data_IF_586839658675
#
_entry.id   IF_586839658675
#
_cell.length_a   1.000
_cell.length_b   1.000
_cell.length_c   1.000
_cell.angle_alpha   90.00
_cell.angle_beta   90.00
_cell.angle_gamma   90.00
#
_symmetry.space_group_name_H-M   'P 1'
#
loop_
_entity.id
_entity.type
_entity.pdbx_description
1 polymer ?
#
# COMPACT_ATOMS: atom_id res chain seq x y z
N UNK A 1 73.53 -45.76 3.95
CA UNK A 1 73.61 -44.62 3.83
C UNK A 1 73.60 -43.72 4.91
N UNK A 2 74.70 -42.49 4.49
CA UNK A 2 75.26 -41.80 5.37
C UNK A 2 74.20 -41.01 6.35
N UNK A 3 74.34 -41.29 7.50
CA UNK A 3 73.78 -40.42 8.96
C UNK A 3 73.19 -38.94 8.69
N UNK A 4 74.50 -37.89 8.18
CA UNK A 4 74.22 -36.91 7.55
C UNK A 4 72.47 -37.05 6.68
N UNK A 5 72.44 -37.50 5.69
CA UNK A 5 71.12 -37.33 4.51
C UNK A 5 70.23 -37.66 5.81
N UNK A 6 69.83 -38.15 6.74
CA UNK A 6 68.81 -38.33 7.39
C UNK A 6 68.64 -37.03 8.37
N UNK A 7 69.39 -36.73 8.88
CA UNK A 7 69.19 -35.12 9.64
C UNK A 7 69.12 -34.43 8.57
N UNK A 8 69.34 -34.26 7.49
CA UNK A 8 68.80 -33.10 6.38
C UNK A 8 67.59 -33.00 6.27
N UNK A 9 66.55 -34.70 6.14
CA UNK A 9 65.79 -34.54 5.73
C UNK A 9 64.68 -34.14 7.05
N UNK A 10 65.06 -34.78 8.29
CA UNK A 10 64.35 -34.14 9.33
C UNK A 10 64.21 -33.24 9.30
N UNK A 11 65.06 -32.34 9.48
CA UNK A 11 65.29 -30.75 9.76
C UNK A 11 64.04 -29.92 8.60
N UNK A 12 64.23 -30.60 7.17
CA UNK A 12 63.21 -29.95 6.45
C UNK A 12 61.90 -30.27 6.81
N UNK A 13 61.59 -31.21 6.90
CA UNK A 13 60.16 -31.66 7.27
C UNK A 13 59.86 -31.16 8.61
N UNK A 14 60.71 -30.68 9.40
CA UNK A 14 60.13 -29.87 10.85
C UNK A 14 60.42 -28.73 10.63
N UNK A 15 60.51 -28.32 10.06
CA UNK A 15 60.50 -26.46 9.10
C UNK A 15 59.24 -26.20 8.42
N UNK A 16 58.95 -27.29 7.39
CA UNK A 16 57.64 -27.35 7.00
C UNK A 16 56.41 -27.55 7.56
N UNK A 17 56.37 -28.47 8.83
CA UNK A 17 55.68 -28.66 9.81
C UNK A 17 55.36 -27.12 10.55
N UNK A 18 56.02 -26.60 10.71
CA UNK A 18 56.11 -25.27 11.59
C UNK A 18 55.59 -23.95 10.58
N UNK A 19 55.37 -24.39 9.03
CA UNK A 19 55.37 -23.56 8.61
C UNK A 19 53.74 -23.41 7.79
N UNK A 20 53.17 -24.85 8.20
CA UNK A 20 51.72 -25.14 8.13
C UNK A 20 50.96 -24.75 8.43
N UNK A 21 51.30 -24.48 10.22
CA UNK A 21 50.61 -24.49 11.33
C UNK A 21 50.29 -22.81 11.96
N UNK A 22 50.40 -21.99 11.19
CA UNK A 22 50.25 -20.57 11.33
C UNK A 22 48.63 -19.96 10.98
N UNK A 23 47.99 -20.08 11.89
CA UNK A 23 46.18 -20.00 11.70
C UNK A 23 46.41 -18.23 10.40
N UNK A 24 46.09 -18.75 9.95
CA UNK A 24 45.30 -17.25 8.96
C UNK A 24 44.89 -16.31 9.72
N UNK A 25 45.14 -14.96 10.49
CA UNK A 25 45.22 -14.58 10.88
C UNK A 25 44.32 -13.12 10.27
N UNK A 26 42.79 -13.11 10.53
CA UNK A 26 41.80 -12.25 9.84
C UNK A 26 42.44 -11.08 10.61
N UNK A 27 42.99 -10.30 9.68
CA UNK A 27 43.37 -8.80 10.35
C UNK A 27 42.32 -7.88 10.31
N UNK A 28 40.87 -7.78 10.73
CA UNK A 28 40.20 -7.45 10.59
C UNK A 28 38.75 -8.23 11.23
N UNK A 29 39.17 -8.43 12.61
CA UNK A 29 37.42 -8.05 13.09
C UNK A 29 37.05 -7.23 13.50
N UNK A 30 36.20 -6.45 12.73
CA UNK A 30 35.07 -5.67 13.72
C UNK A 30 34.41 -6.18 14.41
N UNK A 31 34.58 -5.94 15.87
CA UNK A 31 33.93 -6.91 16.90
C UNK A 31 33.39 -5.32 17.30
N UNK A 32 32.06 -5.05 16.66
CA UNK A 32 31.31 -3.84 16.82
C UNK A 32 29.87 -4.20 16.61
N UNK A 33 28.82 -4.28 17.30
CA UNK A 33 27.69 -4.08 16.99
C UNK A 33 27.44 -2.97 15.90
N UNK A 34 27.12 -3.28 14.85
CA UNK A 34 26.38 -2.32 13.63
C UNK A 34 24.73 -2.02 14.42
N UNK A 35 24.44 -1.13 14.93
CA UNK A 35 23.32 -0.39 14.99
C UNK A 35 22.99 0.00 13.93
N UNK A 36 21.95 0.25 12.70
CA UNK A 36 21.69 1.51 11.69
C UNK A 36 20.43 1.58 12.50
N UNK A 37 19.95 2.85 12.56
CA UNK A 37 18.22 3.82 12.87
C UNK A 37 18.03 3.40 11.19
N UNK A 38 17.04 2.79 11.19
CA UNK A 38 16.15 2.43 10.32
C UNK A 38 14.51 3.42 10.69
N UNK A 39 14.18 4.90 10.01
CA UNK A 39 13.49 5.33 9.93
C UNK A 39 12.02 4.91 8.56
N UNK A 40 10.98 4.07 9.46
CA UNK A 40 10.20 4.16 8.48
C UNK A 40 9.47 4.72 7.70
N UNK A 41 9.49 4.81 6.21
CA UNK A 41 9.24 6.04 5.13
C UNK A 41 7.83 6.06 5.48
N UNK A 42 7.09 7.18 5.77
CA UNK A 42 5.37 7.31 5.54
C UNK A 42 5.00 7.81 3.98
N UNK A 43 4.01 7.16 3.59
CA UNK A 43 3.78 7.60 2.54
C UNK A 43 2.06 9.09 3.04
N UNK A 44 2.27 10.00 3.01
CA UNK A 44 1.25 10.85 3.09
C UNK A 44 -0.61 10.83 2.86
N UNK A 45 -1.17 11.02 3.47
CA UNK A 45 -2.48 10.44 2.82
C UNK A 45 -3.05 11.92 1.70
N UNK A 46 -4.03 11.26 1.09
CA UNK A 46 -4.72 12.51 0.37
C UNK A 46 -5.39 13.40 1.39
N UNK A 47 -5.73 14.68 1.01
CA UNK A 47 -6.37 15.61 1.24
C UNK A 47 -7.58 16.12 1.10
N UNK A 48 -8.39 16.97 1.93
CA UNK A 48 -9.94 17.42 1.06
C UNK A 48 -10.51 16.66 0.33
N UNK A 49 -11.27 15.33 0.54
CA UNK A 49 -11.65 14.29 -0.19
C UNK A 49 -13.28 15.21 -0.23
N UNK A 50 -13.61 15.57 -1.37
CA UNK A 50 -15.11 16.03 -1.37
C UNK A 50 -16.05 15.24 -2.55
N UNK A 51 -17.06 15.38 -2.48
CA UNK A 51 -17.70 14.23 -3.10
C UNK A 51 -18.74 15.84 -3.98
N UNK A 52 -19.23 15.93 -4.98
CA UNK A 52 -20.05 16.53 -5.53
C UNK A 52 -21.07 15.54 -6.67
N UNK A 53 -22.27 16.27 -6.79
CA UNK A 53 -23.20 15.72 -7.39
C UNK A 53 -22.70 16.19 -9.03
N UNK A 54 -23.00 15.28 -9.78
CA UNK A 54 -22.64 15.74 -11.31
C UNK A 54 -23.36 15.30 -12.39
N UNK A 55 -24.46 14.61 -11.93
CA UNK A 55 -24.98 13.94 -12.96
C UNK A 55 -26.45 14.85 -13.17
N UNK A 56 -27.04 14.59 -14.39
CA UNK A 56 -28.69 14.38 -13.88
C UNK A 56 -29.52 13.22 -13.81
N UNK A 57 -30.75 13.46 -13.13
CA UNK A 57 -31.42 12.97 -11.99
C UNK A 57 -31.14 11.37 -12.70
N UNK A 58 -31.26 10.97 -14.41
CA UNK A 58 -31.11 9.66 -14.67
C UNK A 58 -29.69 9.43 -14.98
N UNK A 59 -29.05 9.93 -14.88
CA UNK A 59 -27.18 9.11 -14.81
C UNK A 59 -26.90 8.69 -13.51
N UNK A 60 -27.40 8.53 -12.10
CA UNK A 60 -27.07 7.98 -11.40
C UNK A 60 -25.25 8.17 -10.66
N UNK A 61 -25.32 8.81 -10.75
CA UNK A 61 -23.11 9.18 -10.52
C UNK A 61 -22.78 10.57 -9.79
N UNK A 62 -22.01 9.95 -9.17
CA UNK A 62 -21.00 11.39 -8.21
C UNK A 62 -20.11 11.16 -8.55
N UNK A 63 -19.26 12.06 -8.44
CA UNK A 63 -17.72 12.31 -8.62
C UNK A 63 -17.18 12.55 -7.21
N UNK A 64 -16.19 11.37 -6.56
CA UNK A 64 -15.37 12.25 -5.83
C UNK A 64 -14.51 12.46 -6.10
N UNK A 65 -13.79 14.01 -5.97
CA UNK A 65 -12.03 14.60 -5.82
C UNK A 65 -11.80 14.59 -4.42
N UNK A 66 -10.39 14.78 -4.52
CA UNK A 66 -9.52 14.51 -3.32
C UNK A 66 -8.19 16.34 -3.94
N UNK A 67 -7.28 16.46 -2.96
CA UNK A 67 -5.93 17.00 -3.52
C UNK A 67 -4.89 15.83 -3.15
N UNK A 68 -3.79 15.62 -3.89
CA UNK A 68 -2.68 14.99 -3.78
C UNK A 68 -1.67 14.98 -2.99
N UNK A 69 -1.42 14.39 -1.88
CA UNK A 69 -0.55 14.54 -1.41
C UNK A 69 1.22 14.93 -1.68
N UNK A 70 2.06 16.03 -1.12
CA UNK A 70 3.15 15.87 -1.58
C UNK A 70 4.07 15.13 -0.63
N UNK A 71 4.65 14.43 -1.48
CA UNK A 71 5.27 13.82 -2.49
C UNK A 71 4.19 12.96 -3.16
N UNK A 72 3.98 13.29 -4.58
CA UNK A 72 2.74 13.31 -5.35
C UNK A 72 3.14 11.09 -5.35
N UNK A 73 1.77 10.41 -5.03
CA UNK A 73 1.38 9.39 -5.04
C UNK A 73 1.90 8.97 -6.37
N UNK A 74 2.19 7.28 -6.81
CA UNK A 74 2.11 6.84 -7.78
C UNK A 74 0.82 6.65 -8.37
N UNK A 75 0.00 6.03 -7.46
CA UNK A 75 -1.76 5.91 -7.81
C UNK A 75 -2.55 6.07 -6.48
N UNK A 76 -3.91 6.10 -6.48
CA UNK A 76 -5.01 5.96 -5.20
C UNK A 76 -5.28 4.74 -5.31
N UNK A 77 -5.84 4.27 -4.17
CA UNK A 77 -6.89 2.99 -3.44
C UNK A 77 -8.32 3.76 -3.26
N UNK A 78 -9.16 3.48 -4.16
CA UNK A 78 -10.41 3.84 -3.49
C UNK A 78 -10.88 2.75 -2.92
N UNK A 79 -11.63 2.67 -1.63
CA UNK A 79 -12.37 1.79 -1.08
C UNK A 79 -13.83 2.14 -0.80
N UNK A 80 -14.74 1.38 -1.07
CA UNK A 80 -16.17 1.41 -0.66
C UNK A 80 -16.46 0.75 0.11
N UNK A 81 -16.80 1.11 1.79
CA UNK A 81 -17.22 0.33 3.07
C UNK A 81 -18.77 -0.20 2.41
N UNK A 82 -19.38 -1.63 2.58
CA UNK A 82 -20.14 -2.29 2.56
C UNK A 82 -20.44 -3.06 1.10
N UNK A 83 -19.67 -3.30 0.08
CA UNK A 83 -19.50 -4.20 -0.74
C UNK A 83 -17.83 -5.08 -0.98
N UNK A 84 -17.17 -4.64 -0.41
CA UNK A 84 -15.51 -5.08 -0.73
C UNK A 84 -15.10 -4.19 -2.02
N UNK A 85 -15.61 -3.67 -2.70
CA UNK A 85 -14.91 -3.14 -3.79
C UNK A 85 -13.86 -2.23 -3.73
N UNK A 86 -13.18 -2.51 -4.37
CA UNK A 86 -11.68 -1.42 -4.51
C UNK A 86 -12.02 -1.00 -5.74
N UNK A 87 -11.49 0.59 -5.91
CA UNK A 87 -11.04 0.73 -7.19
C UNK A 87 -9.61 1.36 -7.21
N UNK A 88 -9.20 1.68 -8.44
CA UNK A 88 -7.48 2.22 -8.51
C UNK A 88 -7.34 3.25 -9.52
N UNK A 89 -6.88 4.49 -9.46
CA UNK A 89 -6.67 5.59 -10.33
C UNK A 89 -5.70 6.26 -10.05
N UNK A 90 -4.92 6.79 -11.15
CA UNK A 90 -3.76 7.75 -11.27
C UNK A 90 -4.33 9.08 -11.02
N UNK A 91 -5.68 9.37 -11.34
CA UNK A 91 -6.10 11.08 -11.54
C UNK A 91 -6.40 11.08 -9.92
N UNK A 92 -7.17 12.62 -9.62
CA UNK A 92 -7.75 12.83 -8.26
C UNK A 92 -8.87 12.76 -7.80
N UNK A 93 -9.65 12.15 -9.08
CA UNK A 93 -11.00 12.03 -9.37
C UNK A 93 -11.52 10.54 -10.14
N UNK A 94 -13.19 10.41 -9.18
CA UNK A 94 -13.13 9.17 -9.52
C UNK A 94 -14.72 9.45 -9.81
N UNK A 95 -15.06 9.25 -10.78
CA UNK A 95 -17.29 8.87 -11.10
C UNK A 95 -17.58 7.37 -10.34
N UNK A 96 -18.37 7.48 -9.06
CA UNK A 96 -18.95 6.50 -8.45
C UNK A 96 -20.07 6.45 -9.17
N UNK A 97 -20.45 5.32 -9.56
CA UNK A 97 -21.78 4.55 -10.70
C UNK A 97 -22.31 3.75 -9.41
N UNK A 98 -22.99 3.78 -9.18
CA UNK A 98 -23.96 2.51 -7.97
C UNK A 98 -25.06 1.72 -9.00
N UNK A 99 -24.78 0.89 -9.85
CA UNK A 99 -25.51 0.12 -10.58
C UNK A 99 -26.72 -0.73 -9.53
N UNK A 100 -27.97 -0.87 -10.11
CA UNK A 100 -29.15 -1.72 -8.97
C UNK A 100 -28.34 -2.85 -8.97
N UNK A 101 -27.72 -3.53 -9.68
CA UNK A 101 -27.31 -5.09 -8.99
C UNK A 101 -26.56 -5.33 -7.71
N UNK A 102 -25.39 -3.62 -7.19
CA UNK A 102 -25.03 -3.93 -6.16
C UNK A 102 -26.01 -4.05 -4.73
N UNK A 103 -26.99 -4.14 -4.70
CA UNK A 103 -28.13 -3.82 -3.57
C UNK A 103 -29.20 -5.03 -3.83
N UNK A 104 -29.01 -5.76 -2.78
CA UNK A 104 -29.42 -7.28 -2.98
C UNK A 104 -31.08 -7.01 -3.21
N UNK A 105 -31.27 -7.85 -4.41
CA UNK A 105 -32.59 -8.28 -5.12
C UNK A 105 -33.61 -7.00 -4.90
N UNK A 106 -34.73 -6.69 -5.67
CA UNK A 106 -35.97 -6.35 -5.81
C UNK A 106 -36.41 -5.46 -4.53
N UNK A 107 -36.58 -6.29 -3.65
CA UNK A 107 -37.45 -5.14 -2.29
C UNK A 107 -36.34 -4.48 -1.87
N UNK A 108 -35.45 -5.10 -1.61
CA UNK A 108 -34.26 -3.87 -1.08
C UNK A 108 -33.81 -2.91 -1.89
N UNK A 109 -33.55 -2.99 -2.88
CA UNK A 109 -33.68 -1.55 -4.39
C UNK A 109 -35.00 -1.03 -4.65
N UNK A 110 -35.87 -1.20 -4.14
CA UNK A 110 -36.97 -0.52 -3.72
C UNK A 110 -36.78 0.19 -2.65
N UNK A 111 -36.66 -0.18 -1.12
CA UNK A 111 -36.27 0.17 -0.11
C UNK A 111 -34.97 1.36 -0.14
N UNK A 112 -34.50 0.93 -0.77
CA UNK A 112 -33.08 2.11 -1.01
C UNK A 112 -33.71 3.03 -1.90
N UNK A 113 -34.39 2.63 -3.10
CA UNK A 113 -35.09 3.87 -3.86
C UNK A 113 -35.90 4.82 -3.03
N UNK A 114 -36.37 4.02 -1.59
CA UNK A 114 -37.51 5.17 -0.92
C UNK A 114 -36.94 5.96 0.14
N UNK A 115 -36.18 5.37 0.85
CA UNK A 115 -35.27 5.70 1.73
C UNK A 115 -33.90 6.14 1.89
N UNK A 116 -33.66 5.66 0.30
CA UNK A 116 -32.50 6.47 0.30
C UNK A 116 -30.76 5.60 0.15
N UNK A 117 -31.13 4.36 1.23
CA UNK A 117 -30.44 3.37 1.54
C UNK A 117 -29.64 3.60 2.13
N UNK A 118 -28.60 2.65 2.35
CA UNK A 118 -27.50 3.07 3.47
C UNK A 118 -26.27 3.42 3.05
N UNK A 119 -25.70 4.66 3.48
CA UNK A 119 -24.76 5.47 3.22
C UNK A 119 -23.46 4.83 2.27
N UNK A 120 -22.78 4.45 1.36
CA UNK A 120 -21.79 3.89 1.09
C UNK A 120 -20.08 4.87 1.70
N UNK A 121 -19.75 4.37 2.53
CA UNK A 121 -18.80 5.45 2.40
C UNK A 121 -17.32 5.09 1.63
N UNK A 122 -16.99 6.11 1.09
CA UNK A 122 -15.79 6.02 -0.06
C UNK A 122 -14.23 6.72 1.26
N UNK A 123 -13.46 5.69 1.04
CA UNK A 123 -12.40 5.81 1.59
C UNK A 123 -10.90 6.41 0.27
N UNK A 124 -10.26 7.13 -0.06
CA UNK A 124 -8.85 7.47 -0.64
C UNK A 124 -7.75 6.98 0.08
N UNK A 125 -6.64 6.23 0.04
CA UNK A 125 -5.30 5.84 -0.04
C UNK A 125 -4.66 6.39 -1.38
N UNK A 126 -3.25 6.84 -1.00
CA UNK A 126 -2.07 6.93 -1.82
C UNK A 126 -1.32 5.86 -1.75
N UNK A 127 -0.41 5.69 -3.14
CA UNK A 127 -0.07 4.32 -3.52
C UNK A 127 1.32 4.75 -3.47
N UNK A 128 2.30 4.81 -3.06
CA UNK A 128 3.84 5.17 -3.44
C UNK A 128 4.04 3.91 -4.50
N UNK A 129 5.41 4.44 -5.23
CA UNK A 129 5.98 3.09 -6.39
C UNK A 129 6.43 2.10 -5.64
N UNK A 130 6.58 1.96 -4.61
CA UNK A 130 7.07 1.13 -3.86
C UNK A 130 6.19 -0.31 -3.40
N UNK A 131 5.00 0.45 -3.45
CA UNK A 131 3.67 -0.28 -2.96
C UNK A 131 2.93 -0.07 -1.76
N UNK A 132 3.78 0.58 -0.93
CA UNK A 132 3.69 0.76 0.40
C UNK A 132 2.52 2.06 0.93
N UNK A 133 1.03 1.98 1.17
CA UNK A 133 0.03 2.80 1.20
C UNK A 133 -0.21 3.89 2.67
N UNK A 134 -0.63 5.15 2.05
CA UNK A 134 -1.28 6.24 3.34
C UNK A 134 -2.28 4.89 3.98
N UNK A 135 -2.49 5.93 5.09
CA UNK A 135 -4.08 5.86 5.86
C UNK A 135 -5.28 6.17 4.64
N UNK A 136 -5.96 6.20 4.89
CA UNK A 136 -7.74 6.67 4.13
C UNK A 136 -7.45 8.05 4.47
N UNK A 137 -7.55 8.88 3.65
CA UNK A 137 -8.15 9.98 3.46
C UNK A 137 -9.66 10.47 4.42
N UNK A 138 -9.90 11.56 4.39
CA UNK A 138 -11.55 11.93 4.85
C UNK A 138 -12.65 11.01 4.52
N UNK A 139 -13.78 10.80 5.33
CA UNK A 139 -14.68 9.70 4.50
C UNK A 139 -15.63 10.36 4.34
N UNK A 140 -15.76 10.61 2.74
CA UNK A 140 -17.14 10.77 1.95
C UNK A 140 -18.59 10.11 2.13
N UNK A 141 -19.47 10.38 2.18
CA UNK A 141 -20.45 8.96 2.63
C UNK A 141 -21.66 9.31 0.84
N UNK A 142 -21.78 8.77 0.05
CA UNK A 142 -22.65 8.26 -1.37
C UNK A 142 -23.71 7.73 -0.98
N UNK A 143 -25.07 8.03 -1.59
CA UNK A 143 -25.98 7.33 -1.12
C UNK A 143 -27.06 6.85 -2.39
N UNK A 144 -28.50 6.39 -2.11
CA UNK A 144 -29.07 6.66 -3.35
C UNK A 144 -30.05 8.10 -2.86
N UNK A 145 -30.41 8.63 -3.51
CA UNK A 145 -31.41 9.43 -3.31
C UNK A 145 -32.54 9.43 -3.72
N UNK A 146 -33.52 9.66 -2.50
CA UNK A 146 -35.21 9.33 -2.15
C UNK A 146 -35.70 9.86 -3.69
N UNK A 147 -37.01 9.30 -3.63
CA UNK A 147 -37.93 10.12 -4.25
C UNK A 147 -38.31 11.46 -4.22
N UNK A 148 -38.12 12.07 -3.23
CA UNK A 148 -38.43 12.87 -2.65
C UNK A 148 -37.63 14.45 -3.25
N UNK A 149 -35.90 13.78 -3.42
CA UNK A 149 -34.73 14.52 -3.80
C UNK A 149 -35.04 13.95 -5.46
N UNK A 150 -35.61 13.59 -5.71
CA UNK A 150 -35.03 12.90 -7.44
C UNK A 150 -34.63 11.46 -7.32
N UNK A 151 -35.05 11.29 -8.71
CA UNK A 151 -33.99 9.87 -8.98
C UNK A 151 -32.50 10.15 -9.13
N UNK A 152 -31.19 9.11 -8.36
CA UNK A 152 -30.21 9.46 -8.55
C UNK A 152 -29.49 8.76 -7.45
N UNK A 153 -28.01 9.31 -7.60
CA UNK A 153 -26.84 9.42 -6.01
C UNK A 153 -26.61 10.39 -5.66
N UNK A 154 -26.62 10.80 -4.29
CA UNK A 154 -26.05 11.96 -3.72
C UNK A 154 -24.78 11.66 -2.76
N UNK A 155 -24.33 12.58 -2.46
CA UNK A 155 -23.48 13.22 -1.40
C UNK A 155 -24.17 13.18 -0.23
N UNK A 156 -23.51 13.04 0.85
CA UNK A 156 -24.52 13.02 2.05
C UNK A 156 -23.37 13.49 2.97
#
# INVERSE_FOLDING_TARGET
MRRGTRLRVAAALAVALALVGAPAVAWWTASGSLWTTVSAGTVPPPTNVLCANTGTFAARTATVTWTAPTPAPARYRVTFSGGGETATTETTTLQVVVSTTLLGGLLESILDLLLGGQPLQVRVQAVHASGWTSVAAGTVAVRNATLTEGVGIRCV
#
